data_IF_931909959745
#
_entry.id   IF_931909959745
#
_cell.length_a   1.000
_cell.length_b   1.000
_cell.length_c   1.000
_cell.angle_alpha   90.00
_cell.angle_beta   90.00
_cell.angle_gamma   90.00
#
_symmetry.space_group_name_H-M   'P 1'
#
loop_
_entity.id
_entity.type
_entity.pdbx_description
1 polymer ?
#
# COMPACT_ATOMS: atom_id res chain seq x y z
N UNK A 1 -40.22 47.37 40.48
CA UNK A 1 -39.93 46.35 41.06
C UNK A 1 -39.01 45.11 40.09
N UNK A 2 -37.93 44.83 40.66
CA UNK A 2 -36.94 44.79 39.65
C UNK A 2 -36.90 43.04 39.37
N UNK A 3 -36.92 42.41 38.19
CA UNK A 3 -36.71 40.83 37.89
C UNK A 3 -36.04 41.16 36.73
N UNK A 4 -34.60 41.01 36.81
CA UNK A 4 -33.58 40.53 35.84
C UNK A 4 -33.79 38.89 35.50
N UNK A 5 -34.08 38.55 34.48
CA UNK A 5 -33.89 37.06 34.00
C UNK A 5 -32.58 36.71 32.71
N UNK A 6 -31.20 37.19 33.54
CA UNK A 6 -30.31 36.37 32.78
C UNK A 6 -30.94 35.19 32.07
N UNK A 7 -30.73 34.97 31.04
CA UNK A 7 -30.62 32.99 30.58
C UNK A 7 -29.06 33.27 29.72
N UNK A 8 -28.77 31.89 30.24
CA UNK A 8 -27.18 31.36 30.43
C UNK A 8 -26.95 30.86 28.49
N UNK A 9 -26.10 31.69 28.38
CA UNK A 9 -25.69 31.50 26.71
C UNK A 9 -24.90 29.49 26.97
N UNK A 10 -25.45 28.84 26.44
CA UNK A 10 -25.26 27.72 26.41
C UNK A 10 -24.20 28.08 25.08
N UNK A 11 -22.63 28.02 25.18
CA UNK A 11 -21.58 27.62 24.83
C UNK A 11 -21.61 25.97 24.28
N UNK A 12 -21.83 25.76 23.15
CA UNK A 12 -21.85 24.30 22.30
C UNK A 12 -20.51 24.55 22.13
N UNK A 13 -19.61 23.87 22.61
CA UNK A 13 -18.10 23.40 22.64
C UNK A 13 -18.14 22.06 21.52
N UNK A 14 -17.58 22.99 20.39
CA UNK A 14 -17.57 22.28 19.28
C UNK A 14 -15.92 21.36 19.75
N UNK A 15 -16.43 19.81 19.92
CA UNK A 15 -15.12 19.11 20.40
C UNK A 15 -14.57 18.95 19.10
N UNK A 16 -13.94 19.52 18.53
CA UNK A 16 -13.32 19.40 17.34
C UNK A 16 -12.26 18.21 17.36
N UNK A 17 -12.92 17.12 17.88
CA UNK A 17 -12.51 15.38 18.29
C UNK A 17 -11.48 15.49 16.61
N UNK A 18 -9.75 15.19 16.86
CA UNK A 18 -9.62 14.99 15.36
C UNK A 18 -9.82 13.20 15.30
N UNK A 19 -11.03 12.97 14.32
CA UNK A 19 -11.06 11.65 14.26
C UNK A 19 -10.28 11.20 12.70
N UNK A 20 -8.89 10.35 13.45
CA UNK A 20 -8.39 10.30 11.84
C UNK A 20 -8.97 9.36 11.07
N UNK A 21 -9.88 10.08 9.86
CA UNK A 21 -11.17 9.19 9.92
C UNK A 21 -10.49 8.18 8.28
N UNK A 22 -10.02 7.22 8.96
CA UNK A 22 -9.45 6.17 7.70
C UNK A 22 -10.92 5.86 7.18
N UNK A 23 -11.50 5.68 5.78
CA UNK A 23 -12.48 5.19 5.29
C UNK A 23 -12.87 3.65 5.91
N UNK A 24 -14.20 3.39 5.91
CA UNK A 24 -14.35 1.85 6.33
C UNK A 24 -13.84 0.70 5.56
N UNK A 25 -13.23 1.16 3.87
CA UNK A 25 -12.37 0.48 2.88
C UNK A 25 -11.35 0.00 3.30
N UNK A 26 -10.96 1.45 3.92
CA UNK A 26 -9.34 1.59 4.35
C UNK A 26 -8.96 0.66 5.51
N UNK A 27 -10.18 0.85 6.46
CA UNK A 27 -10.19 -0.28 7.85
C UNK A 27 -10.46 -2.01 7.58
N UNK A 28 -11.08 -2.19 6.64
CA UNK A 28 -11.24 -3.37 6.37
C UNK A 28 -9.99 -3.96 5.68
N UNK A 29 -9.43 -3.39 4.87
CA UNK A 29 -7.84 -3.88 4.48
C UNK A 29 -6.96 -4.05 5.47
N UNK A 30 -6.99 -2.91 5.90
CA UNK A 30 -5.98 -2.95 6.96
C UNK A 30 -6.29 -4.15 8.11
N UNK A 31 -7.52 -4.06 8.74
CA UNK A 31 -8.21 -4.67 9.75
C UNK A 31 -7.46 -7.04 9.10
N UNK A 32 -7.42 -6.94 7.85
CA UNK A 32 -7.42 -8.24 7.43
C UNK A 32 -5.96 -8.43 6.42
N UNK A 33 -5.12 -7.48 6.60
CA UNK A 33 -3.88 -7.24 6.34
C UNK A 33 -3.34 -9.06 7.03
N UNK A 34 -3.42 -9.76 5.74
CA UNK A 34 -2.93 -10.90 6.08
C UNK A 34 -1.02 -11.33 6.52
N UNK A 35 -0.26 -11.07 7.44
CA UNK A 35 0.56 -10.99 7.68
C UNK A 35 2.27 -12.25 7.99
N UNK A 36 0.89 -13.06 7.44
CA UNK A 36 1.62 -14.51 7.09
C UNK A 36 3.26 -14.58 6.32
N UNK A 37 3.95 -15.43 6.84
CA UNK A 37 5.43 -15.14 5.78
C UNK A 37 6.28 -13.95 6.00
N UNK A 38 5.73 -12.85 6.39
CA UNK A 38 6.36 -11.88 6.89
C UNK A 38 7.82 -12.22 7.49
N UNK A 39 8.84 -11.48 6.76
CA UNK A 39 10.09 -11.37 7.22
C UNK A 39 11.18 -10.66 5.61
N UNK A 40 12.47 -11.14 6.91
CA UNK A 40 13.85 -10.88 6.17
C UNK A 40 14.85 -11.57 6.16
N UNK A 41 15.74 -11.79 5.17
CA UNK A 41 17.02 -12.34 5.29
C UNK A 41 17.37 -13.37 4.26
N UNK A 42 18.23 -14.20 4.09
CA UNK A 42 18.64 -15.46 2.90
C UNK A 42 17.78 -16.49 2.79
N UNK A 43 16.58 -16.69 4.13
CA UNK A 43 15.74 -17.86 4.00
C UNK A 43 14.36 -17.71 3.40
N UNK A 44 14.13 -16.28 3.38
CA UNK A 44 12.86 -15.56 2.70
C UNK A 44 13.26 -15.89 0.81
N UNK A 45 13.06 -16.80 0.26
CA UNK A 45 12.72 -17.33 -0.98
C UNK A 45 11.85 -16.92 -2.09
N UNK A 46 11.60 -17.23 -2.95
CA UNK A 46 10.31 -17.10 -4.14
C UNK A 46 9.70 -18.39 -3.35
N UNK A 47 10.14 -19.84 -3.16
CA UNK A 47 9.21 -20.33 -3.01
C UNK A 47 8.64 -20.12 -1.62
N UNK A 48 8.59 -19.29 -0.09
CA UNK A 48 8.33 -19.34 1.34
C UNK A 48 7.25 -18.06 0.51
N UNK A 49 7.45 -16.80 -0.65
CA UNK A 49 6.57 -16.09 -1.36
C UNK A 49 5.17 -16.45 -1.61
N UNK A 50 5.51 -17.46 -2.58
CA UNK A 50 4.51 -18.15 -2.78
C UNK A 50 3.77 -18.98 -1.84
N UNK A 51 4.46 -19.82 -1.32
CA UNK A 51 3.81 -19.77 0.87
C UNK A 51 2.95 -19.04 1.42
N UNK A 52 3.57 -18.08 1.33
CA UNK A 52 3.07 -16.94 1.86
C UNK A 52 1.73 -16.22 1.59
N UNK A 53 1.40 -16.05 -0.17
CA UNK A 53 0.40 -15.84 -1.04
C UNK A 53 -0.74 -16.93 -0.24
N UNK A 54 -0.62 -17.99 -0.75
CA UNK A 54 -1.34 -19.41 -0.75
C UNK A 54 -1.85 -19.38 0.52
N UNK A 55 -1.17 -19.34 1.60
CA UNK A 55 -1.72 -18.89 3.20
C UNK A 55 -2.19 -17.70 3.66
N UNK A 56 -2.49 -16.72 2.79
CA UNK A 56 -2.99 -15.49 3.10
C UNK A 56 -4.38 -15.77 2.15
N UNK A 57 -4.68 -16.89 1.31
CA UNK A 57 -5.45 -17.16 0.73
C UNK A 57 -5.73 -17.43 -0.77
N UNK A 58 -4.48 -17.03 -1.43
CA UNK A 58 -4.37 -17.08 -2.52
C UNK A 58 -4.48 -15.17 -2.81
N UNK A 59 -4.40 -15.12 -4.47
CA UNK A 59 -3.85 -13.89 -5.48
C UNK A 59 -5.19 -13.43 -6.17
N UNK A 60 -5.22 -12.50 -6.23
CA UNK A 60 -6.20 -11.88 -7.55
C UNK A 60 -5.23 -11.29 -8.23
N UNK A 61 -5.49 -11.19 -9.59
CA UNK A 61 -4.75 -10.57 -10.85
C UNK A 61 -4.95 -8.87 -10.70
N UNK A 62 -3.60 -8.43 -11.17
CA UNK A 62 -3.41 -6.82 -11.55
C UNK A 62 -3.91 -6.71 -13.01
N UNK A 63 -4.54 -5.82 -12.98
CA UNK A 63 -4.94 -5.21 -14.71
C UNK A 63 -4.16 -4.21 -14.78
N UNK A 64 -3.81 -3.66 -16.06
CA UNK A 64 -3.20 -2.20 -16.51
C UNK A 64 -4.32 -1.16 -16.19
N UNK A 65 -5.44 -1.09 -15.95
CA UNK A 65 -6.38 -0.23 -15.34
C UNK A 65 -5.99 -0.09 -14.01
N UNK A 66 -5.87 -0.98 -13.36
CA UNK A 66 -5.61 -0.69 -11.87
C UNK A 66 -4.26 -0.07 -11.59
N UNK A 67 -3.06 -0.38 -12.52
CA UNK A 67 -2.05 0.39 -12.27
C UNK A 67 -1.53 1.20 -13.01
N UNK A 68 -1.58 1.49 -14.41
CA UNK A 68 -1.01 2.36 -15.12
C UNK A 68 -1.06 4.28 -15.13
N UNK A 69 -0.82 4.79 -14.88
CA UNK A 69 -1.11 6.15 -14.52
C UNK A 69 -1.48 6.55 -13.21
N UNK A 70 -1.34 5.75 -12.86
CA UNK A 70 -2.20 5.20 -11.25
C UNK A 70 -1.28 6.03 -10.02
N UNK A 71 -1.40 6.77 -9.25
CA UNK A 71 -0.84 7.05 -8.05
C UNK A 71 -1.14 6.20 -6.63
N UNK A 72 -0.48 5.34 -7.02
CA UNK A 72 -0.52 4.04 -5.69
C UNK A 72 0.51 5.18 -5.05
N UNK A 73 0.07 4.99 -3.72
CA UNK A 73 0.92 5.35 -2.02
C UNK A 73 0.57 4.35 -1.20
N UNK A 74 1.41 3.67 -0.65
CA UNK A 74 2.01 2.75 0.21
C UNK A 74 2.44 2.21 1.26
N UNK A 75 2.36 1.86 2.62
CA UNK A 75 3.74 1.55 3.20
C UNK A 75 3.57 -0.17 3.89
N UNK A 76 4.83 -0.44 4.03
CA UNK A 76 5.58 -2.21 5.01
C UNK A 76 4.48 -1.93 5.96
N UNK A 77 3.53 -3.21 6.09
CA UNK A 77 3.36 -3.44 7.27
C UNK A 77 2.45 -2.13 8.31
N UNK A 78 1.42 -1.52 7.07
CA UNK A 78 0.95 -0.35 7.79
C UNK A 78 2.22 0.78 9.17
N UNK A 79 3.21 1.13 7.84
CA UNK A 79 4.30 1.72 8.90
C UNK A 79 4.24 3.49 8.40
N UNK A 80 4.71 3.59 9.22
CA UNK A 80 5.07 5.09 8.80
C UNK A 80 5.61 5.89 7.65
N UNK A 81 6.54 4.76 7.28
CA UNK A 81 7.37 5.42 5.88
C UNK A 81 6.81 4.92 4.83
N UNK A 82 6.00 6.02 3.96
CA UNK A 82 4.95 5.97 2.97
C UNK A 82 6.31 5.88 1.81
N UNK A 83 5.80 5.68 0.71
CA UNK A 83 6.01 5.09 -1.03
C UNK A 83 4.78 6.14 -1.54
N UNK A 84 5.48 6.29 -2.59
CA UNK A 84 4.09 7.10 -3.92
C UNK A 84 4.94 5.98 -5.35
N UNK A 85 4.47 5.11 -6.05
CA UNK A 85 4.73 4.32 -7.84
C UNK A 85 3.76 5.08 -8.28
N UNK A 86 4.43 5.29 -9.74
CA UNK A 86 3.24 5.27 -10.55
C UNK A 86 4.63 4.58 -11.87
N UNK A 87 3.04 4.20 -12.49
CA UNK A 87 3.64 3.34 -13.80
C UNK A 87 3.20 3.87 -14.40
N UNK A 88 3.86 3.52 -15.91
CA UNK A 88 3.54 4.09 -17.40
C UNK A 88 3.45 2.97 -18.22
N UNK A 89 2.59 3.14 -19.29
CA UNK A 89 2.43 2.29 -20.24
C UNK A 89 3.18 1.63 -21.10
N UNK A 90 4.70 2.40 -21.56
CA UNK A 90 6.01 2.29 -21.85
C UNK A 90 6.23 1.07 -20.93
N UNK A 91 6.26 0.30 -20.25
CA UNK A 91 6.89 -0.43 -19.49
C UNK A 91 7.92 0.41 -17.79
N UNK A 92 8.03 2.22 -17.78
CA UNK A 92 8.60 2.49 -17.19
C UNK A 92 8.07 2.80 -15.81
N UNK A 93 8.56 3.24 -15.11
CA UNK A 93 7.85 3.87 -13.88
C UNK A 93 8.66 5.12 -12.85
N UNK A 94 8.06 5.60 -11.91
CA UNK A 94 8.27 6.63 -10.72
C UNK A 94 8.46 5.93 -9.47
N UNK A 95 9.08 5.62 -8.39
CA UNK A 95 9.36 5.12 -7.11
C UNK A 95 9.41 6.44 -5.99
N UNK A 96 9.06 6.95 -5.34
CA UNK A 96 9.20 8.12 -4.84
C UNK A 96 9.40 7.40 -3.04
N UNK A 97 10.39 7.52 -2.13
CA UNK A 97 10.40 7.77 -0.93
C UNK A 97 9.89 9.08 0.15
N UNK A 98 8.36 9.23 0.26
CA UNK A 98 8.52 10.44 0.59
C UNK A 98 8.91 10.93 1.70
N UNK A 99 9.18 10.10 2.68
CA UNK A 99 10.12 10.55 3.82
C UNK A 99 11.08 11.23 3.54
N UNK A 100 12.04 10.67 2.64
CA UNK A 100 13.12 11.18 1.83
C UNK A 100 13.42 12.30 0.84
N UNK A 101 12.24 12.23 0.03
CA UNK A 101 11.93 13.55 -1.01
C UNK A 101 13.31 12.70 -2.36
N UNK A 102 13.73 11.59 -2.26
CA UNK A 102 14.18 10.90 -3.19
C UNK A 102 13.26 10.18 -4.05
N UNK A 103 13.39 10.12 -5.63
CA UNK A 103 12.65 9.31 -6.40
C UNK A 103 13.72 8.32 -7.11
N UNK A 104 13.24 7.49 -7.69
CA UNK A 104 14.07 6.40 -8.61
C UNK A 104 13.05 5.92 -9.92
N UNK A 105 14.06 5.88 -11.00
CA UNK A 105 13.03 5.08 -12.16
C UNK A 105 13.07 3.62 -11.65
N UNK A 106 11.93 3.01 -12.40
CA UNK A 106 12.17 1.51 -11.81
C UNK A 106 11.41 1.47 -13.14
N UNK A 107 11.98 0.04 -13.80
CA UNK A 107 10.36 -0.49 -15.41
C UNK A 107 9.78 -1.65 -14.46
N UNK A 108 8.81 -1.70 -14.89
CA UNK A 108 7.61 -2.95 -14.45
C UNK A 108 7.17 -3.69 -15.50
N UNK A 109 6.32 -5.31 -15.30
CA UNK A 109 5.69 -6.03 -16.19
C UNK A 109 4.44 -6.77 -15.38
N UNK A 110 3.82 -6.82 -16.39
CA UNK A 110 3.00 -8.47 -15.54
C UNK A 110 3.87 -9.46 -16.22
N UNK A 111 4.08 -10.57 -15.19
CA UNK A 111 4.49 -11.54 -15.59
C UNK A 111 3.61 -12.62 -15.70
N UNK A 112 3.59 -14.00 -16.43
CA UNK A 112 2.59 -15.04 -16.60
C UNK A 112 2.37 -16.12 -15.21
N UNK A 113 3.04 -15.57 -14.25
CA UNK A 113 2.68 -16.32 -12.44
C UNK A 113 1.48 -15.35 -12.10
N UNK A 114 1.19 -13.84 -12.81
CA UNK A 114 0.49 -13.00 -12.18
C UNK A 114 1.29 -11.97 -10.89
N UNK A 115 2.26 -11.79 -11.49
CA UNK A 115 3.10 -11.17 -10.41
C UNK A 115 3.10 -9.72 -11.44
N UNK A 116 2.80 -8.69 -10.36
CA UNK A 116 3.75 -7.32 -10.75
C UNK A 116 4.90 -7.63 -10.61
N UNK A 117 5.70 -7.49 -11.32
CA UNK A 117 6.73 -7.39 -11.16
C UNK A 117 7.83 -5.85 -11.62
N UNK A 118 8.78 -5.47 -10.81
CA UNK A 118 9.40 -4.25 -10.53
C UNK A 118 10.72 -4.46 -10.76
N UNK A 119 11.72 -3.60 -11.43
CA UNK A 119 12.62 -3.79 -11.57
C UNK A 119 13.72 -2.49 -11.29
N UNK A 120 14.87 -1.97 -10.30
CA UNK A 120 15.28 -0.75 -10.20
C UNK A 120 16.50 -0.42 -10.30
N UNK A 121 16.64 0.30 -10.67
CA UNK A 121 18.35 0.32 -11.74
C UNK A 121 19.78 -0.30 -10.71
N UNK A 122 19.53 -0.34 -9.64
CA UNK A 122 20.30 -0.97 -8.91
C UNK A 122 20.45 -2.25 -9.34
N UNK A 123 19.87 -2.88 -9.57
CA UNK A 123 19.62 -4.62 -10.33
C UNK A 123 18.30 -4.97 -9.02
N UNK A 124 17.94 -4.27 -8.27
CA UNK A 124 17.08 -4.86 -7.08
C UNK A 124 15.59 -5.07 -7.70
N UNK A 125 15.31 -6.30 -7.06
CA UNK A 125 13.79 -6.63 -8.01
C UNK A 125 12.62 -7.09 -6.84
N UNK A 126 11.26 -6.79 -7.43
CA UNK A 126 10.37 -6.90 -6.48
C UNK A 126 8.88 -7.50 -6.99
N UNK A 127 8.77 -8.35 -6.63
CA UNK A 127 7.09 -9.35 -6.80
C UNK A 127 5.98 -8.90 -6.21
N UNK A 128 5.15 -8.51 -6.77
CA UNK A 128 3.67 -7.67 -5.93
C UNK A 128 2.75 -8.70 -6.23
N UNK A 129 2.20 -9.91 -5.45
CA UNK A 129 0.67 -10.10 -5.27
C UNK A 129 -0.64 -9.37 -4.77
N UNK A 130 -1.71 -9.32 -5.75
CA UNK A 130 -2.79 -8.75 -5.38
C UNK A 130 -3.37 -9.89 -4.38
N UNK A 131 -3.90 -9.32 -2.84
CA UNK A 131 -4.35 -10.39 -1.91
C UNK A 131 -5.68 -10.17 -2.11
N UNK A 132 -6.15 -8.82 -2.49
CA UNK A 132 -8.04 -8.31 -1.61
C UNK A 132 -7.55 -6.99 -2.53
N UNK A 133 -8.65 -6.79 -3.00
CA UNK A 133 -9.24 -5.34 -3.35
C UNK A 133 -10.54 -5.01 -2.67
N UNK A 134 -10.71 -3.25 -2.35
CA UNK A 134 -11.79 -2.87 -1.78
C UNK A 134 -11.66 -1.34 -2.34
N UNK A 135 -12.36 -1.06 -3.07
CA UNK A 135 -12.28 -0.08 -3.52
C UNK A 135 -11.18 0.45 -4.20
N UNK A 136 -10.53 1.56 -3.65
CA UNK A 136 -9.31 2.46 -3.58
C UNK A 136 -8.35 2.06 -2.82
N UNK A 137 -8.72 0.44 -1.87
CA UNK A 137 -7.54 0.13 -1.35
C UNK A 137 -7.16 -1.54 -1.76
N UNK A 138 -5.78 -1.68 -1.71
CA UNK A 138 -5.74 -2.88 -2.00
C UNK A 138 -4.66 -4.03 -0.74
N UNK A 139 -5.01 -4.95 -0.22
CA UNK A 139 -3.94 -5.47 0.58
C UNK A 139 -2.89 -6.32 -0.63
N UNK A 140 -1.57 -6.12 -0.80
CA UNK A 140 -0.46 -6.92 -1.46
C UNK A 140 0.66 -7.46 -0.63
N UNK A 141 0.81 -8.37 -1.01
CA UNK A 141 2.14 -9.23 -0.53
C UNK A 141 3.27 -9.09 -1.52
N UNK A 142 4.61 -8.72 -1.10
CA UNK A 142 5.79 -8.69 -1.70
C UNK A 142 6.73 -9.02 -1.32
N UNK A 143 7.77 -9.93 -2.37
CA UNK A 143 8.82 -10.11 -2.39
C UNK A 143 9.99 -9.03 -3.09
N UNK A 144 10.60 -8.63 -2.11
CA UNK A 144 11.69 -7.89 -2.66
C UNK A 144 13.26 -8.69 -2.58
N UNK A 145 14.21 -8.40 -3.14
CA UNK A 145 15.41 -9.54 -3.85
C UNK A 145 16.14 -8.51 -4.44
N UNK A 146 17.56 -8.47 -4.06
CA UNK A 146 18.87 -8.07 -5.08
C UNK A 146 19.93 -9.11 -5.11
N UNK A 147 21.16 -8.55 -5.77
CA UNK A 147 22.34 -9.48 -5.68
C UNK A 147 22.83 -9.88 -4.35
N UNK A 148 22.23 -9.58 -3.11
CA UNK A 148 22.69 -9.97 -1.74
C UNK A 148 21.09 -10.97 -1.41
N UNK A 149 21.50 -12.49 -0.82
CA UNK A 149 20.58 -12.93 -0.34
C UNK A 149 19.69 -12.52 1.06
N UNK A 150 20.66 -11.94 1.66
CA UNK A 150 20.41 -10.94 2.51
C UNK A 150 19.04 -9.96 2.49
N UNK A 151 19.32 -9.16 1.79
CA UNK A 151 18.01 -8.35 1.27
C UNK A 151 16.70 -8.45 0.59
N UNK A 152 16.73 -9.90 0.63
CA UNK A 152 15.42 -10.22 0.69
C UNK A 152 14.73 -10.47 1.65
N UNK A 153 13.41 -10.07 1.19
CA UNK A 153 12.12 -9.69 1.94
C UNK A 153 10.67 -10.24 1.94
N UNK A 154 9.91 -10.57 2.64
CA UNK A 154 8.51 -10.84 2.15
C UNK A 154 7.91 -10.07 3.25
N UNK A 155 7.36 -9.05 2.37
CA UNK A 155 6.62 -7.87 3.23
C UNK A 155 4.80 -7.75 2.98
N UNK A 156 4.10 -7.54 3.87
CA UNK A 156 2.72 -7.60 3.68
C UNK A 156 2.37 -5.32 3.17
N UNK A 157 1.79 -5.40 2.48
CA UNK A 157 1.21 -4.03 2.13
C UNK A 157 -0.46 -3.62 2.34
N UNK A 158 -0.58 -2.38 2.46
CA UNK A 158 -1.81 -1.82 2.00
C UNK A 158 -1.16 -0.58 1.07
N UNK A 159 -2.03 -0.96 -0.15
CA UNK A 159 -1.91 -0.04 -0.96
C UNK A 159 -2.81 0.68 -1.73
N UNK A 160 -3.12 2.33 -1.58
CA UNK A 160 -4.08 3.33 -2.05
C UNK A 160 -3.71 3.94 -3.07
N UNK A 161 -5.32 3.52 -4.26
CA UNK A 161 -5.01 4.21 -5.65
C UNK A 161 -5.49 5.33 -5.12
N UNK A 162 -4.80 6.68 -5.04
CA UNK A 162 -5.24 7.73 -5.33
C UNK A 162 -5.82 8.20 -6.24
N UNK A 163 -5.38 7.63 -7.78
CA UNK A 163 -6.21 8.44 -8.58
C UNK A 163 -7.62 7.67 -8.85
N UNK A 164 -7.80 6.45 -8.72
CA UNK A 164 -8.42 5.90 -8.48
C UNK A 164 -10.32 6.53 -7.18
N UNK A 165 -9.71 6.54 -6.18
CA UNK A 165 -10.22 7.89 -5.20
C UNK A 165 -10.99 8.97 -5.54
N UNK A 166 -10.32 9.53 -6.87
CA UNK A 166 -10.41 10.76 -6.79
C UNK A 166 -11.88 10.81 -7.79
N UNK A 167 -12.11 10.18 -8.77
CA UNK A 167 -12.65 9.71 -9.59
C UNK A 167 -13.95 8.93 -9.15
N UNK A 168 -14.08 8.76 -7.99
CA UNK A 168 -15.76 8.06 -7.34
C UNK A 168 -16.28 9.18 -6.67
#
# INVERSE_FOLDING_TARGET
MKILTSVSLLSIAFLAGCQSTSTPEEQAIKSNLCKVGDGSGAAYTHEKFEQAVMDCGGYEIFTDDMVVRQELVFSFNNGKKKRKMVLNDDGTGAYTKLDKGSTENITWEFQDNGNLHLEFEDGYQWDWKLIAEQGGFWAVKSYGYGADAADRDILSMVVTNKTAMMTQ
#
